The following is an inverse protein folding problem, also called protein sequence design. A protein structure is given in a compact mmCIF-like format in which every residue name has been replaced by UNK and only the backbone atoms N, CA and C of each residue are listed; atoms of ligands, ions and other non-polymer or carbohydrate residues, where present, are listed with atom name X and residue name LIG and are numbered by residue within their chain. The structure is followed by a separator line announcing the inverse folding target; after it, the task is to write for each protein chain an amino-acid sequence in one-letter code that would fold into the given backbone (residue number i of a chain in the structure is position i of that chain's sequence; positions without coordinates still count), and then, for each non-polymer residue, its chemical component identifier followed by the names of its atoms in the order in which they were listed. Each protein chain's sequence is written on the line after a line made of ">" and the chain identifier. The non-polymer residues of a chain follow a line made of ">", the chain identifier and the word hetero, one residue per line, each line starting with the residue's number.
data_IF_161021271513
#
_entry.id   IF_161021271513
#
_cell.length_a   1.000
_cell.length_b   1.000
_cell.length_c   1.000
_cell.angle_alpha   90.00
_cell.angle_beta   90.00
_cell.angle_gamma   90.00
#
_symmetry.space_group_name_H-M   'P 1'
#
loop_
_entity.id
_entity.type
_entity.pdbx_description
1 polymer ?
#
# COMPACT_ATOMS: atom_id res chain seq x y z
N UNK A 1 -25.55 4.77 27.09
CA UNK A 1 -25.05 4.62 25.40
C UNK A 1 -23.58 5.42 24.83
N UNK A 2 -23.33 6.13 25.55
CA UNK A 2 -21.97 7.55 25.62
C UNK A 2 -21.08 6.86 25.11
N UNK A 3 -20.33 5.56 25.16
CA UNK A 3 -19.27 4.46 24.84
C UNK A 3 -19.14 4.87 23.15
N UNK A 4 -19.68 4.63 22.33
CA UNK A 4 -19.54 4.72 20.95
C UNK A 4 -19.17 6.14 20.35
N UNK A 5 -19.44 7.04 20.73
CA UNK A 5 -19.64 8.40 20.37
C UNK A 5 -17.47 8.39 20.73
N UNK A 6 -16.88 8.17 21.76
CA UNK A 6 -15.45 8.52 21.95
C UNK A 6 -15.19 7.77 20.70
N UNK A 7 -14.99 6.80 20.64
CA UNK A 7 -14.36 5.72 20.10
C UNK A 7 -14.33 6.36 18.26
N UNK A 8 -15.08 6.73 18.10
CA UNK A 8 -15.06 7.24 17.03
C UNK A 8 -14.23 8.76 16.87
N UNK A 9 -14.04 9.60 17.75
CA UNK A 9 -13.01 10.39 17.57
C UNK A 9 -11.80 10.48 17.96
N UNK A 10 -11.27 9.32 18.42
CA UNK A 10 -10.40 9.09 18.60
C UNK A 10 -9.71 8.11 17.48
N UNK A 11 -10.02 7.41 16.67
CA UNK A 11 -10.01 7.08 15.55
C UNK A 11 -9.59 7.80 14.17
N UNK A 12 -10.65 8.86 14.40
CA UNK A 12 -10.41 9.90 13.36
C UNK A 12 -8.92 10.67 13.37
N UNK A 13 -8.78 10.90 14.81
CA UNK A 13 -7.46 11.76 15.40
C UNK A 13 -6.90 10.92 15.26
N UNK A 14 -6.74 9.83 15.09
CA UNK A 14 -5.79 8.71 14.58
C UNK A 14 -5.16 9.13 13.03
N UNK A 15 -6.24 9.06 11.94
CA UNK A 15 -6.21 8.90 10.82
C UNK A 15 -6.07 10.02 10.55
N UNK A 16 -5.58 11.56 11.22
CA UNK A 16 -5.41 13.05 10.58
C UNK A 16 -3.92 12.99 11.34
N UNK A 17 -3.24 11.88 11.85
CA UNK A 17 -1.83 11.11 11.82
C UNK A 17 -1.62 10.98 10.43
N UNK A 18 -2.21 10.32 9.73
CA UNK A 18 -1.51 9.88 8.30
C UNK A 18 -1.92 10.73 6.98
N UNK A 19 -1.12 11.10 6.60
CA UNK A 19 -0.50 11.99 5.45
C UNK A 19 -0.15 11.40 4.38
N UNK A 20 -0.52 11.25 3.14
CA UNK A 20 -0.17 10.71 1.64
C UNK A 20 0.47 11.79 0.88
N UNK A 21 1.55 11.48 0.20
CA UNK A 21 2.40 12.19 -0.77
C UNK A 21 3.11 11.40 -1.97
N UNK A 22 2.58 11.42 -3.14
CA UNK A 22 3.41 10.57 -3.87
C UNK A 22 3.68 9.22 -3.63
N UNK A 23 2.98 8.77 -3.35
CA UNK A 23 2.63 7.19 -2.99
C UNK A 23 3.40 6.69 -1.86
N UNK A 24 3.92 7.65 -0.95
CA UNK A 24 4.50 7.69 0.88
C UNK A 24 3.83 7.89 1.48
N UNK A 25 3.42 7.38 2.54
CA UNK A 25 2.59 7.51 3.35
C UNK A 25 3.28 7.60 4.69
N UNK A 26 2.87 8.62 5.38
CA UNK A 26 3.38 9.69 6.48
C UNK A 26 2.63 9.50 7.51
N UNK A 27 3.19 9.18 8.81
CA UNK A 27 2.90 9.15 9.93
C UNK A 27 3.36 10.55 10.66
N UNK A 28 2.50 11.17 11.18
CA UNK A 28 2.77 12.24 12.22
C UNK A 28 2.83 11.83 13.47
N UNK A 29 3.53 11.13 13.96
CA UNK A 29 4.02 10.79 15.53
C UNK A 29 3.79 12.19 16.47
N UNK A 30 3.27 12.05 17.93
CA UNK A 30 3.58 13.01 18.86
C UNK A 30 3.44 11.94 20.19
N UNK A 31 3.86 12.19 20.91
CA UNK A 31 3.56 11.51 22.18
C UNK A 31 1.87 11.39 22.84
N UNK A 32 1.34 12.20 22.58
CA UNK A 32 -0.21 12.00 22.84
C UNK A 32 -0.82 10.82 21.74
N UNK A 33 -0.44 11.14 20.28
CA UNK A 33 -1.06 10.52 19.30
C UNK A 33 -0.43 8.94 19.59
N UNK A 34 0.67 8.58 20.52
CA UNK A 34 1.06 7.60 20.73
C UNK A 34 1.08 6.93 21.85
N UNK A 35 0.25 7.65 22.62
CA UNK A 35 -0.47 6.80 23.74
C UNK A 35 -1.99 6.68 23.28
N UNK A 36 -2.71 7.43 22.18
CA UNK A 36 -3.94 7.14 21.71
C UNK A 36 -3.68 5.50 20.88
N UNK A 37 -2.62 5.78 19.79
CA UNK A 37 -2.18 4.05 18.89
C UNK A 37 -1.99 3.14 20.10
N UNK A 38 -1.43 3.32 21.14
CA UNK A 38 -1.34 1.94 22.14
C UNK A 38 -2.22 1.63 22.62
N UNK A 39 -3.10 2.54 23.17
CA UNK A 39 -4.73 2.23 23.87
C UNK A 39 -5.96 1.63 22.97
N UNK A 40 -5.90 2.31 21.61
CA UNK A 40 -6.30 1.12 20.50
C UNK A 40 -5.94 0.01 20.47
N UNK A 41 -4.55 -0.27 20.17
CA UNK A 41 -4.22 -1.68 20.55
C UNK A 41 -4.09 -2.53 21.48
N UNK A 42 -4.09 -1.99 22.45
CA UNK A 42 -4.35 -2.96 23.46
C UNK A 42 -5.88 -3.34 23.93
N UNK A 43 -6.79 -2.70 23.43
CA UNK A 43 -8.33 -2.79 23.45
C UNK A 43 -8.54 -3.62 22.51
N UNK A 44 -8.03 -3.84 21.03
CA UNK A 44 -7.93 -4.86 19.71
C UNK A 44 -8.76 -4.13 19.35
N UNK A 45 -8.64 -2.64 19.05
CA UNK A 45 -9.57 -2.07 18.27
C UNK A 45 -9.09 -2.07 16.93
N UNK A 46 -9.71 -2.42 15.55
CA UNK A 46 -9.38 -1.85 14.58
C UNK A 46 -9.51 -1.00 13.79
N UNK A 47 -8.31 -0.10 13.06
CA UNK A 47 -8.89 1.56 12.73
C UNK A 47 -9.37 1.53 11.28
N UNK A 48 -10.39 1.92 11.60
CA UNK A 48 -12.00 2.14 10.58
C UNK A 48 -11.04 3.01 9.18
N UNK A 49 -10.59 2.71 8.52
CA UNK A 49 -9.62 3.46 7.30
C UNK A 49 -10.98 3.44 6.56
N UNK A 50 -10.44 5.11 6.18
CA UNK A 50 -11.71 5.95 5.02
C UNK A 50 -11.19 5.21 3.79
N UNK A 51 -12.23 4.92 3.31
CA UNK A 51 -12.32 5.16 1.44
C UNK A 51 -11.61 5.31 0.86
N UNK A 52 -11.62 7.05 0.97
CA UNK A 52 -10.55 7.33 -0.08
C UNK A 52 -8.79 7.15 0.31
N UNK A 53 -8.58 7.14 1.69
CA UNK A 53 -7.05 6.39 1.95
C UNK A 53 -7.03 4.95 1.49
N UNK A 54 -7.59 4.16 1.70
CA UNK A 54 -7.80 3.07 0.92
C UNK A 54 -7.71 2.97 -0.36
N UNK A 55 -8.70 3.59 -1.06
CA UNK A 55 -8.39 3.96 -2.92
C UNK A 55 -6.95 4.20 -3.46
N UNK A 56 -6.67 5.63 -2.52
CA UNK A 56 -5.28 5.79 -2.60
C UNK A 56 -4.05 5.03 -2.57
N UNK A 57 -4.03 4.09 -1.54
CA UNK A 57 -3.09 3.17 -0.95
C UNK A 57 -3.20 1.81 -1.64
N UNK A 58 -4.86 1.61 -2.46
CA UNK A 58 -4.45 0.24 -3.16
C UNK A 58 -3.84 0.86 -4.84
N UNK A 59 -3.95 2.17 -4.94
CA UNK A 59 -3.80 2.88 -6.22
C UNK A 59 -2.30 3.00 -6.62
N UNK A 60 -1.12 3.73 -5.06
CA UNK A 60 -0.29 3.29 -4.81
C UNK A 60 0.43 1.96 -4.81
N UNK A 61 -0.76 0.50 -4.21
CA UNK A 61 0.26 -0.57 -4.26
C UNK A 61 0.15 -1.56 -5.91
N UNK A 62 -0.96 -0.50 -6.68
CA UNK A 62 -1.20 -0.96 -8.07
C UNK A 62 -0.09 -0.76 -9.09
N UNK A 63 -0.30 1.11 -8.64
CA UNK A 63 0.57 1.39 -10.41
C UNK A 63 1.57 2.24 -9.20
N UNK A 64 2.98 2.16 -9.92
CA UNK A 64 4.25 3.29 -9.25
C UNK A 64 3.86 4.35 -9.79
N UNK A 65 2.85 4.88 -8.95
CA UNK A 65 2.47 6.75 -9.27
C UNK A 65 3.70 7.89 -9.10
N UNK A 66 3.58 8.01 -10.61
CA UNK A 66 4.99 9.28 -10.75
C UNK A 66 4.97 10.19 -9.30
N UNK A 67 6.09 10.23 -8.91
CA UNK A 67 6.45 11.32 -8.05
C UNK A 67 6.18 12.71 -8.80
N UNK A 68 5.08 13.26 -8.61
CA UNK A 68 4.85 15.08 -9.20
C UNK A 68 6.31 15.63 -8.38
N UNK A 69 6.88 16.08 -9.90
CA UNK A 69 7.94 16.45 -9.18
C UNK A 69 8.20 18.14 -8.92
N UNK A 70 6.95 18.50 -8.77
CA UNK A 70 6.74 19.91 -8.21
C UNK A 70 5.32 20.10 -7.39
N UNK A 71 5.86 20.25 -6.12
CA UNK A 71 4.98 21.16 -4.63
C UNK A 71 6.05 21.67 -4.30
N UNK A 72 6.95 22.03 -4.71
CA UNK A 72 8.06 23.02 -4.29
C UNK A 72 7.30 24.23 -4.90
N UNK A 73 6.29 24.76 -4.21
CA UNK A 73 5.61 26.41 -3.86
C UNK A 73 6.69 26.99 -3.19
N UNK A 74 8.01 27.40 -3.82
CA UNK A 74 8.49 28.52 -3.54
C UNK A 74 7.74 29.85 -3.20
N UNK A 75 7.02 30.47 -2.16
CA UNK A 75 5.98 31.52 -1.55
C UNK A 75 7.41 32.16 -0.91
N UNK A 76 8.39 32.59 -2.01
CA UNK A 76 8.93 33.73 -1.82
C UNK A 76 9.38 34.74 -2.62
N UNK A 77 8.26 35.80 -2.25
CA UNK A 77 8.08 37.45 -2.34
C UNK A 77 9.66 37.96 -2.04
N UNK A 78 10.87 37.50 -3.24
CA UNK A 78 11.99 38.64 -2.61
C UNK A 78 11.43 39.75 -4.18
N UNK A 79 11.74 40.99 -3.79
CA UNK A 79 12.27 41.62 -2.47
C UNK A 79 12.38 43.11 -3.36
N UNK A 80 12.29 43.88 -2.37
CA UNK A 80 12.61 45.58 -2.18
C UNK A 80 14.35 45.29 -2.86
N UNK A 81 14.54 46.14 -3.82
CA UNK A 81 15.46 47.17 -3.69
C UNK A 81 15.59 48.43 -3.64
N UNK A 82 15.71 49.02 -2.89
CA UNK A 82 17.30 50.33 -3.05
C UNK A 82 18.25 50.57 -1.87
N UNK A 83 18.99 50.04 -2.54
CA UNK A 83 20.57 50.51 -2.58
C UNK A 83 21.03 52.02 -1.86
N UNK A 84 21.68 51.53 -0.62
CA UNK A 84 22.91 53.04 -0.55
C UNK A 84 24.55 52.12 -0.29
N UNK A 85 25.39 52.00 -1.12
CA UNK A 85 26.77 52.15 -0.52
C UNK A 85 27.28 52.96 0.27
N UNK A 86 28.69 52.75 1.47
CA UNK A 86 29.29 53.42 1.68
C UNK A 86 30.68 53.02 1.85
N UNK A 87 31.96 52.84 1.92
CA UNK A 87 33.28 52.58 1.57
C UNK A 87 34.05 52.21 2.66
N UNK A 88 35.04 51.69 2.65
CA UNK A 88 36.78 52.07 3.15
C UNK A 88 36.98 51.10 4.19
N UNK A 89 38.54 51.28 4.99
CA UNK A 89 38.95 49.71 4.73
C UNK A 89 39.82 49.57 6.73
N UNK A 90 40.21 48.25 6.64
CA UNK A 90 41.18 47.83 7.11
C UNK A 90 41.95 46.67 7.20
N UNK A 91 43.25 45.67 6.96
CA UNK A 91 43.75 44.44 7.08
C UNK A 91 43.75 43.90 8.41
N UNK A 92 43.44 43.39 8.89
CA UNK A 92 44.27 42.43 9.86
C UNK A 92 43.84 41.14 10.35
N UNK A 93 45.67 40.32 9.82
CA UNK A 93 45.21 38.78 10.00
C UNK A 93 44.73 37.76 11.44
N UNK A 94 44.36 36.76 10.75
CA UNK A 94 43.65 36.45 12.18
C UNK A 94 43.40 34.70 11.50
N UNK A 95 44.02 34.08 11.79
CA UNK A 95 43.69 32.46 12.25
C UNK A 95 42.75 31.86 12.20
N UNK A 96 41.97 30.95 11.33
CA UNK A 96 40.27 30.71 12.08
C UNK A 96 40.21 29.44 10.59
N UNK A 97 40.00 28.43 10.81
CA UNK A 97 39.36 27.38 10.79
C UNK A 97 38.50 27.54 9.37
N UNK A 98 38.90 26.27 8.15
CA UNK A 98 38.42 26.64 6.98
C UNK A 98 36.14 25.73 7.30
N UNK A 99 35.92 26.66 6.77
CA UNK A 99 34.15 26.37 6.57
C UNK A 99 34.06 24.99 5.93
N UNK A 100 34.02 24.00 7.01
CA UNK A 100 33.19 22.63 6.44
C UNK A 100 32.00 22.83 5.61
N UNK A 101 31.99 23.14 4.29
CA UNK A 101 30.89 22.85 3.31
C UNK A 101 30.05 22.10 4.02
N UNK A 102 28.58 22.34 4.73
CA UNK A 102 27.40 21.49 5.38
C UNK A 102 26.84 20.96 3.52
N UNK A 103 27.57 19.90 3.04
CA UNK A 103 26.57 19.16 1.84
C UNK A 103 25.12 19.71 2.22
N UNK A 104 24.51 20.30 1.77
CA UNK A 104 22.79 20.48 1.56
C UNK A 104 22.96 18.73 0.85
N UNK A 105 22.66 18.05 1.58
CA UNK A 105 21.77 16.74 0.80
C UNK A 105 20.92 17.08 -0.30
N UNK A 106 21.40 16.97 -1.33
CA UNK A 106 20.86 16.97 -2.42
C UNK A 106 20.24 15.61 -2.92
N UNK A 107 18.66 15.64 -1.89
CA UNK A 107 17.56 15.04 -2.46
C UNK A 107 17.45 14.74 -4.25
N UNK A 108 18.38 14.66 -5.08
CA UNK A 108 18.36 14.15 -6.48
C UNK A 108 17.27 13.24 -5.57
N UNK A 109 15.83 13.36 -7.17
CA UNK A 109 15.15 12.31 -7.12
C UNK A 109 15.86 11.46 -8.33
N UNK A 110 16.10 10.42 -7.84
CA UNK A 110 16.46 8.89 -8.33
C UNK A 110 14.99 8.63 -8.94
N UNK A 111 14.56 8.69 -9.88
CA UNK A 111 13.50 7.87 -10.18
C UNK A 111 13.89 6.08 -10.17
N UNK A 112 13.86 5.68 -8.84
CA UNK A 112 13.81 4.32 -8.88
C UNK A 112 12.33 4.11 -9.26
N UNK A 113 12.39 3.39 -9.87
CA UNK A 113 11.00 2.29 -10.31
C UNK A 113 10.70 1.53 -8.90
N UNK A 114 10.48 2.09 -8.25
CA UNK A 114 9.71 1.71 -6.64
C UNK A 114 8.81 0.94 -6.72
N UNK A 115 8.55 -0.44 -6.81
CA UNK A 115 7.87 -1.12 -7.07
C UNK A 115 7.14 -1.58 -5.43
N UNK A 116 6.96 -0.36 -4.54
CA UNK A 116 6.32 -0.76 -3.40
C UNK A 116 5.98 0.51 -2.64
N UNK A 117 5.24 -0.12 -1.35
CA UNK A 117 4.60 0.79 -0.27
C UNK A 117 5.36 1.43 0.66
N UNK A 118 5.86 2.62 0.49
CA UNK A 118 6.45 3.12 1.53
C UNK A 118 6.11 3.80 2.66
N UNK A 119 6.15 3.58 4.40
CA UNK A 119 5.72 4.49 4.91
C UNK A 119 6.88 4.81 5.88
N UNK A 120 6.73 5.74 5.85
CA UNK A 120 7.02 7.25 7.09
C UNK A 120 6.59 7.55 8.06
N UNK A 121 7.55 7.64 9.13
CA UNK A 121 7.11 8.09 10.78
C UNK A 121 7.92 9.41 10.91
N UNK A 122 7.38 10.28 11.24
CA UNK A 122 7.84 11.26 11.46
C UNK A 122 7.55 12.10 12.91
N UNK A 123 8.32 11.51 14.19
CA UNK A 123 8.14 11.50 15.41
C UNK A 123 8.83 13.27 15.95
N UNK A 124 7.63 13.36 16.46
CA UNK A 124 7.65 15.19 17.19
C UNK A 124 8.64 16.39 16.06
N UNK A 125 8.05 15.97 14.43
CA UNK A 125 8.84 16.86 13.36
C UNK A 125 10.04 16.38 12.37
N UNK A 126 10.43 15.27 13.03
CA UNK A 126 11.60 14.27 12.84
C UNK A 126 11.28 13.19 12.13
N UNK A 127 12.28 13.30 11.17
CA UNK A 127 12.02 11.80 10.12
C UNK A 127 13.08 10.81 10.98
N UNK A 128 11.96 9.83 11.51
CA UNK A 128 12.85 8.61 12.58
C UNK A 128 12.66 7.24 11.75
N UNK A 129 11.78 6.98 10.98
CA UNK A 129 11.74 5.48 10.89
C UNK A 129 11.04 5.76 9.02
N UNK A 130 11.43 5.21 8.43
CA UNK A 130 11.13 4.53 6.96
C UNK A 130 11.22 3.01 7.12
N UNK A 131 9.82 2.30 6.76
CA UNK A 131 9.64 1.14 6.03
C UNK A 131 9.00 0.94 4.23
N UNK A 132 9.81 0.83 3.56
CA UNK A 132 9.15 0.05 2.15
C UNK A 132 8.85 -1.43 1.91
N UNK A 133 7.86 -1.85 1.95
CA UNK A 133 7.25 -2.97 1.34
C UNK A 133 6.83 -3.42 -0.14
N UNK A 134 7.83 -4.09 -0.33
CA UNK A 134 7.64 -4.40 -1.90
C UNK A 134 6.88 -5.39 -2.13
N UNK A 135 6.42 -5.54 -3.71
CA UNK A 135 5.01 -6.66 -4.35
C UNK A 135 5.20 -7.89 -3.71
N UNK A 136 6.53 -8.63 -3.16
CA UNK A 136 7.00 -9.81 -2.76
C UNK A 136 6.71 -9.79 -1.54
N UNK A 137 6.18 -8.90 -0.35
CA UNK A 137 5.93 -8.74 0.95
C UNK A 137 7.42 -8.75 1.69
N UNK A 138 8.47 -8.53 1.00
CA UNK A 138 9.57 -8.44 1.58
C UNK A 138 9.31 -6.78 2.09
N UNK A 139 9.87 -6.79 3.61
CA UNK A 139 9.60 -5.23 4.24
C UNK A 139 11.51 -4.72 4.63
N UNK A 140 11.61 -3.52 3.90
CA UNK A 140 13.14 -2.67 4.45
C UNK A 140 12.83 -1.96 5.39
N UNK A 141 13.51 -2.28 6.73
CA UNK A 141 13.79 -1.04 7.68
C UNK A 141 14.35 -0.50 7.27
N UNK A 142 14.45 1.40 7.53
CA UNK A 142 15.73 2.58 7.62
C UNK A 142 15.61 3.08 8.92
N UNK A 143 15.70 2.83 10.03
CA UNK A 143 15.88 3.52 11.05
C UNK A 143 16.85 4.88 11.41
N UNK A 144 16.69 5.99 11.61
CA UNK A 144 17.71 7.08 11.99
C UNK A 144 18.66 6.59 13.18
N UNK A 145 19.60 6.34 12.97
CA UNK A 145 20.57 6.11 14.37
C UNK A 145 20.53 7.32 15.35
N UNK A 146 19.75 8.16 15.31
CA UNK A 146 19.56 9.18 17.00
C UNK A 146 18.37 8.49 16.76
N UNK A 147 17.51 7.98 16.57
CA UNK A 147 16.58 6.91 16.98
C UNK A 147 16.51 6.08 18.19
N UNK A 148 17.51 5.48 18.25
CA UNK A 148 17.86 4.42 18.68
C UNK A 148 18.46 4.43 20.18
N UNK A 149 18.65 6.21 20.21
CA UNK A 149 19.71 6.86 21.67
C UNK A 149 18.60 7.04 22.81
N UNK A 150 16.67 7.15 22.03
CA UNK A 150 15.69 7.66 22.89
C UNK A 150 15.32 6.58 23.37
N UNK A 151 14.80 6.47 24.83
CA UNK A 151 14.07 5.51 25.49
C UNK A 151 12.79 5.53 24.49
N UNK A 152 11.88 5.88 23.77
CA UNK A 152 10.57 6.50 22.85
C UNK A 152 10.83 5.00 21.72
N UNK A 153 12.69 4.92 21.71
CA UNK A 153 12.66 4.36 19.77
C UNK A 153 11.39 3.02 20.03
N UNK A 154 11.16 2.33 20.81
CA UNK A 154 10.83 0.90 21.29
C UNK A 154 9.23 1.51 20.92
N UNK A 155 8.67 2.43 21.74
CA UNK A 155 7.30 2.95 21.29
C UNK A 155 7.23 3.06 20.05
N UNK A 156 7.77 4.31 19.39
CA UNK A 156 7.40 4.57 18.40
C UNK A 156 7.40 3.78 16.87
N UNK A 157 8.50 2.71 17.16
CA UNK A 157 8.63 1.50 16.35
C UNK A 157 7.55 0.86 16.64
N UNK A 158 6.94 0.21 17.67
CA UNK A 158 5.72 -0.58 17.85
C UNK A 158 4.57 -0.21 17.46
N UNK A 159 4.44 1.78 17.39
CA UNK A 159 3.75 1.96 16.93
C UNK A 159 3.11 2.43 15.46
N UNK A 160 4.62 2.23 14.74
CA UNK A 160 4.44 2.25 13.41
C UNK A 160 4.27 1.15 12.88
N UNK A 161 4.84 -0.28 13.26
CA UNK A 161 4.75 -1.27 12.87
C UNK A 161 2.92 -1.73 12.77
N UNK A 162 1.90 -1.16 13.66
CA UNK A 162 1.11 -1.84 14.43
C UNK A 162 0.15 -0.64 13.30
N UNK A 163 0.62 0.61 12.97
CA UNK A 163 -0.43 1.09 11.61
C UNK A 163 -0.01 0.89 10.39
N UNK A 164 0.70 -0.01 10.29
CA UNK A 164 1.01 -0.50 8.80
C UNK A 164 0.56 -1.42 8.82
N UNK A 165 0.31 -2.52 10.01
CA UNK A 165 -0.40 -3.48 9.97
C UNK A 165 -1.85 -3.42 9.36
N UNK A 166 -2.40 -2.16 10.56
CA UNK A 166 -3.68 -2.11 10.07
C UNK A 166 -4.22 -1.41 8.76
N UNK A 167 -3.07 -0.70 8.02
CA UNK A 167 -3.05 -0.20 6.74
C UNK A 167 -3.28 -1.49 6.00
N UNK A 168 -2.15 -2.58 5.64
CA UNK A 168 -1.54 -3.42 4.91
C UNK A 168 -3.22 -4.68 5.07
N UNK A 169 -3.66 -4.27 6.79
CA UNK A 169 -5.03 -5.27 6.52
C UNK A 169 -6.18 -5.00 5.91
N UNK A 170 -6.51 -3.67 5.89
CA UNK A 170 -7.29 -2.94 5.00
C UNK A 170 -6.73 -2.95 3.53
N UNK A 171 -5.97 -3.56 3.21
CA UNK A 171 -5.34 -3.65 1.72
C UNK A 171 -6.25 -5.16 1.57
N UNK A 172 -5.58 -6.19 2.62
CA UNK A 172 -6.32 -7.30 2.12
C UNK A 172 -7.77 -8.14 2.42
N UNK A 173 -8.19 -6.96 2.79
CA UNK A 173 -9.52 -7.47 3.58
C UNK A 173 -10.53 -6.77 2.17
N UNK A 174 -10.42 -6.18 1.22
CA UNK A 174 -10.67 -5.55 0.12
C UNK A 174 -10.66 -6.71 -1.04
N UNK A 175 -10.61 -8.26 -0.67
CA UNK A 175 -10.36 -9.10 -1.80
C UNK A 175 -11.94 -9.32 -1.92
N UNK A 176 -12.78 -8.90 -2.41
CA UNK A 176 -14.03 -9.44 -2.66
C UNK A 176 -13.97 -9.42 -3.74
N UNK A 177 -13.92 -11.06 -3.56
CA UNK A 177 -14.32 -12.01 -5.02
C UNK A 177 -15.44 -11.64 -5.68
N UNK A 178 -15.23 -10.70 -6.75
CA UNK A 178 -16.81 -10.66 -7.49
C UNK A 178 -17.97 -11.47 -7.59
N UNK A 179 -19.11 -11.51 -6.94
CA UNK A 179 -19.79 -12.52 -7.15
C UNK A 179 -20.18 -12.90 -8.93
N UNK A 180 -19.45 -12.17 -9.63
CA UNK A 180 -19.79 -12.62 -11.38
C UNK A 180 -18.58 -13.67 -11.36
N UNK A 181 -17.44 -13.68 -10.78
CA UNK A 181 -16.01 -14.25 -11.17
C UNK A 181 -16.32 -15.64 -10.55
N UNK A 182 -17.26 -15.99 -9.14
CA UNK A 182 -17.78 -17.32 -8.84
C UNK A 182 -18.66 -18.28 -9.45
N UNK A 183 -19.64 -17.42 -10.08
CA UNK A 183 -20.58 -17.66 -10.92
C UNK A 183 -19.72 -18.18 -11.87
N UNK A 184 -19.01 -17.60 -12.85
CA UNK A 184 -18.39 -18.15 -14.17
C UNK A 184 -17.53 -19.23 -13.73
N UNK A 185 -17.03 -19.35 -12.39
CA UNK A 185 -16.20 -20.90 -12.39
C UNK A 185 -17.29 -21.76 -11.93
N UNK A 186 -18.38 -21.29 -11.44
CA UNK A 186 -19.46 -22.66 -11.54
C UNK A 186 -19.89 -23.26 -12.68
N UNK A 187 -19.99 -22.02 -13.63
CA UNK A 187 -20.82 -22.33 -14.69
C UNK A 187 -19.41 -23.21 -15.53
N UNK A 188 -18.59 -22.78 -15.98
CA UNK A 188 -17.85 -23.37 -16.52
C UNK A 188 -17.90 -25.22 -16.68
N UNK A 189 -17.59 -25.93 -16.04
CA UNK A 189 -17.58 -27.23 -16.26
C UNK A 189 -19.19 -27.96 -16.09
N UNK A 190 -20.54 -27.30 -15.86
CA UNK A 190 -21.93 -27.16 -16.11
C UNK A 190 -21.86 -26.85 -17.47
N UNK A 191 -21.56 -26.07 -18.51
CA UNK A 191 -21.61 -25.29 -19.95
C UNK A 191 -20.87 -26.54 -20.29
N UNK A 192 -19.50 -27.04 -20.51
CA UNK A 192 -19.04 -28.54 -20.69
C UNK A 192 -19.35 -29.41 -20.74
N UNK A 193 -19.98 -29.83 -19.57
CA UNK A 193 -20.63 -31.42 -19.65
C UNK A 193 -21.90 -31.21 -20.49
N UNK A 194 -23.05 -30.26 -20.43
CA UNK A 194 -23.79 -29.72 -21.75
C UNK A 194 -23.37 -30.05 -23.32
N UNK A 195 -22.26 -29.06 -23.36
CA UNK A 195 -22.00 -29.28 -24.67
C UNK A 195 -21.45 -31.30 -24.63
N UNK A 196 -20.84 -31.80 -23.86
CA UNK A 196 -20.56 -33.16 -24.38
C UNK A 196 -21.55 -34.00 -24.51
N UNK A 197 -22.99 -33.66 -23.61
CA UNK A 197 -24.21 -34.14 -23.86
C UNK A 197 -24.70 -33.92 -25.72
N UNK A 198 -24.31 -32.81 -25.38
CA UNK A 198 -25.05 -32.20 -26.76
C UNK A 198 -24.61 -33.21 -28.44
N UNK A 199 -23.07 -33.46 -27.62
CA UNK A 199 -22.62 -33.74 -29.33
C UNK A 199 -22.76 -35.37 -29.15
N UNK A 200 -23.03 -36.07 -27.99
CA UNK A 200 -23.10 -37.52 -27.92
C UNK A 200 -24.88 -37.68 -28.34
N UNK A 201 -25.68 -36.81 -28.24
CA UNK A 201 -26.72 -37.37 -28.62
C UNK A 201 -27.88 -38.04 -27.77
N UNK A 202 -27.36 -38.31 -26.82
CA UNK A 202 -28.07 -39.60 -26.20
C UNK A 202 -28.62 -38.61 -24.96
N UNK A 203 -29.91 -39.03 -25.16
CA UNK A 203 -31.25 -38.36 -23.94
C UNK A 203 -30.86 -39.07 -22.73
N UNK A 204 -29.90 -40.12 -22.55
CA UNK A 204 -29.22 -40.10 -21.00
C UNK A 204 -28.26 -39.23 -20.42
N UNK A 205 -27.34 -38.93 -20.96
CA UNK A 205 -26.29 -37.73 -20.66
C UNK A 205 -26.90 -36.79 -20.27
N UNK A 206 -28.19 -35.87 -20.62
CA UNK A 206 -28.51 -35.05 -20.33
C UNK A 206 -29.25 -35.20 -18.71
N UNK A 207 -29.29 -36.38 -17.87
CA UNK A 207 -28.99 -36.24 -16.47
C UNK A 207 -28.22 -35.86 -15.99
N UNK A 208 -27.12 -35.78 -16.15
CA UNK A 208 -25.48 -35.60 -15.52
C UNK A 208 -25.96 -33.61 -15.62
N UNK A 209 -26.04 -32.83 -16.25
CA UNK A 209 -26.44 -31.14 -16.42
C UNK A 209 -27.39 -31.18 -15.40
N UNK A 210 -28.34 -31.32 -15.23
CA UNK A 210 -29.21 -31.04 -14.85
C UNK A 210 -28.96 -32.00 -12.85
N UNK A 211 -28.51 -32.36 -12.54
CA UNK A 211 -27.25 -33.38 -11.39
C UNK A 211 -26.88 -31.83 -11.23
N UNK A 212 -26.06 -31.80 -11.85
CA UNK A 212 -24.81 -30.85 -11.80
C UNK A 212 -25.60 -28.81 -11.24
N UNK A 213 -26.53 -28.98 -12.14
CA UNK A 213 -27.26 -27.40 -12.06
C UNK A 213 -28.18 -27.51 -10.70
N UNK A 214 -28.74 -28.26 -9.63
CA UNK A 214 -29.31 -28.50 -8.75
C UNK A 214 -28.15 -28.17 -7.42
N UNK A 215 -26.80 -28.70 -7.43
CA UNK A 215 -25.52 -28.61 -7.23
C UNK A 215 -25.04 -27.37 -7.30
N UNK A 216 -25.22 -26.70 -8.03
CA UNK A 216 -24.68 -25.01 -8.33
C UNK A 216 -24.49 -24.10 -6.97
N UNK A 217 -25.62 -24.15 -6.43
CA UNK A 217 -25.65 -22.89 -5.43
C UNK A 217 -24.54 -23.31 -4.14
N UNK A 218 -24.79 -24.89 -3.60
CA UNK A 218 -23.88 -25.44 -2.48
C UNK A 218 -22.40 -25.69 -2.95
N UNK A 219 -21.85 -25.49 -4.18
CA UNK A 219 -20.86 -25.61 -4.93
C UNK A 219 -20.27 -24.32 -4.61
N UNK A 220 -21.13 -23.21 -4.77
CA UNK A 220 -20.87 -21.71 -4.78
C UNK A 220 -20.50 -21.16 -3.75
N UNK A 221 -21.22 -21.65 -2.98
CA UNK A 221 -20.97 -20.77 -1.28
C UNK A 221 -19.57 -21.52 -0.77
N UNK A 222 -19.46 -23.00 -0.99
CA UNK A 222 -17.95 -23.69 -0.83
C UNK A 222 -17.15 -23.05 -1.99
N UNK A 223 -16.90 -23.10 -2.80
CA UNK A 223 -15.95 -22.06 -3.94
C UNK A 223 -15.78 -21.24 -3.51
N UNK A 224 -16.82 -20.09 -2.71
CA UNK A 224 -16.73 -18.82 -2.03
C UNK A 224 -15.77 -18.51 -0.89
N UNK A 225 -15.96 -20.02 -0.06
CA UNK A 225 -15.04 -19.67 1.01
C UNK A 225 -14.18 -20.18 0.97
N UNK A 226 -13.84 -20.94 -0.62
CA UNK A 226 -12.53 -21.57 -0.58
C UNK A 226 -11.54 -20.95 -1.25
N UNK A 227 -12.43 -20.00 -2.49
CA UNK A 227 -11.95 -18.80 -3.09
C UNK A 227 -11.20 -17.35 -2.13
N UNK A 228 -12.13 -17.19 -0.94
CA UNK A 228 -11.29 -16.30 -0.08
C UNK A 228 -10.65 -16.77 0.66
N UNK A 229 -10.46 -18.03 1.32
CA UNK A 229 -8.74 -18.66 1.46
C UNK A 229 -7.92 -18.76 1.09
N UNK A 230 -7.94 -18.98 -0.25
CA UNK A 230 -6.76 -19.54 -1.73
C UNK A 230 -6.38 -17.72 -2.26
N UNK A 231 -7.01 -17.22 -1.64
CA UNK A 231 -6.99 -15.13 -2.67
C UNK A 231 -5.94 -14.82 -2.22
N UNK A 232 -5.40 -15.01 -1.39
CA UNK A 232 -3.54 -14.61 -0.75
C UNK A 232 -2.57 -15.22 -1.15
N UNK A 233 -2.79 -16.58 -1.37
CA UNK A 233 -1.84 -17.34 -2.18
C UNK A 233 -2.33 -17.07 -3.83
N UNK A 234 -3.42 -16.91 -4.51
CA UNK A 234 -3.41 -17.01 -5.73
C UNK A 234 -2.80 -15.45 -6.17
N UNK A 235 -3.06 -14.78 -5.48
CA UNK A 235 -2.58 -13.20 -5.54
C UNK A 235 -1.37 -13.25 -5.89
N UNK A 236 -0.50 -14.06 -4.30
CA UNK A 236 1.12 -13.88 -4.76
C UNK A 236 1.69 -14.47 -5.92
N UNK A 237 0.71 -15.73 -6.08
CA UNK A 237 1.20 -16.45 -7.43
C UNK A 237 0.99 -16.00 -8.82
N UNK A 238 -0.56 -15.07 -8.89
CA UNK A 238 -0.64 -14.01 -10.22
C UNK A 238 0.47 -13.05 -10.11
N UNK A 239 0.80 -12.54 -9.09
CA UNK A 239 2.15 -11.32 -9.06
C UNK A 239 3.25 -12.00 -9.46
N UNK A 240 3.57 -13.35 -9.22
CA UNK A 240 4.89 -13.89 -9.94
C UNK A 240 4.62 -14.47 -11.07
N UNK A 241 3.69 -14.89 -11.64
CA UNK A 241 3.37 -14.90 -12.98
C UNK A 241 3.78 -14.22 -13.99
N UNK A 242 2.96 -12.26 -13.29
CA UNK A 242 3.80 -11.49 -14.10
C UNK A 242 5.05 -10.96 -14.00
N UNK A 243 5.55 -11.36 -13.31
CA UNK A 243 6.87 -10.69 -12.92
C UNK A 243 7.70 -12.34 -13.55
N UNK A 244 7.41 -13.40 -13.83
CA UNK A 244 7.78 -14.72 -14.15
C UNK A 244 7.00 -15.11 -14.77
N UNK A 245 6.29 -15.33 -15.59
CA UNK A 245 5.55 -16.01 -16.09
C UNK A 245 5.83 -16.86 -16.41
N UNK A 246 5.30 -18.39 -16.08
CA UNK A 246 5.84 -19.92 -16.04
C UNK A 246 5.55 -20.25 -17.79
N UNK A 247 6.41 -21.41 -18.29
CA UNK A 247 6.34 -21.94 -19.22
C UNK A 247 5.03 -22.07 -19.62
N UNK A 248 3.81 -22.66 -19.15
CA UNK A 248 2.41 -22.70 -19.64
C UNK A 248 1.73 -21.29 -19.91
N UNK A 249 1.68 -20.39 -19.16
CA UNK A 249 1.51 -19.22 -19.29
C UNK A 249 2.19 -18.46 -20.79
N UNK A 250 2.98 -18.33 -21.12
CA UNK A 250 3.78 -18.36 -22.10
C UNK A 250 3.22 -18.73 -23.14
N UNK A 251 3.23 -19.93 -23.08
CA UNK A 251 2.81 -20.84 -24.72
C UNK A 251 1.57 -20.56 -24.48
N UNK A 252 0.41 -20.00 -23.54
CA UNK A 252 -1.45 -19.71 -24.04
C UNK A 252 -1.19 -18.14 -24.54
N UNK A 253 -0.39 -17.35 -23.89
CA UNK A 253 -0.16 -15.76 -24.50
C UNK A 253 0.21 -16.00 -25.63
N UNK A 254 1.42 -17.16 -26.27
CA UNK A 254 1.97 -16.83 -27.16
C UNK A 254 0.71 -17.27 -28.15
N UNK A 255 -0.04 -18.31 -27.62
CA UNK A 255 -1.61 -18.85 -28.68
C UNK A 255 -2.19 -18.06 -28.96
N UNK A 256 -2.47 -17.14 -27.90
CA UNK A 256 -3.59 -16.46 -28.00
C UNK A 256 -3.24 -15.30 -28.99
N UNK A 257 -1.96 -15.00 -28.71
CA UNK A 257 -1.79 -13.36 -29.90
C UNK A 257 -1.43 -14.13 -31.16
N UNK A 258 -0.93 -15.46 -31.47
CA UNK A 258 -0.75 -16.13 -32.80
C UNK A 258 -2.42 -16.12 -33.74
N UNK A 259 -3.57 -16.03 -32.73
CA UNK A 259 -4.69 -16.14 -33.69
C UNK A 259 -5.24 -14.80 -33.97
N UNK A 260 -4.76 -13.90 -33.74
CA UNK A 260 -5.00 -12.62 -34.04
C UNK A 260 -3.96 -11.67 -34.84
N UNK A 261 -3.14 -12.79 -35.63
CA UNK A 261 -2.16 -12.23 -36.54
C UNK A 261 -2.92 -12.65 -38.10
#
# INVERSE_FOLDING_TARGET
>A
MDGLDHSLDASRTLLDCITHNGGIFTFHLTESRLLGIFQQRDQGQTLSIPKTLRQTLQKAALWDLPLDPESDSDTRSESDQNNSQTNLPSPIAGSGSAPIARASVSTTPVLTLQSGLTFVTEYQGELVLESTIGLDGDVLYRVKRDLLRHEQALAVTAAHNWLVDQLMASLRSQMVVPEALTWVIVLIPTGLSLSMALAQGDIETLIVPLGTSALSPWLKDRLHLCLQQIAPRLRSWVLAQVMSPSPPVKWLADRVMDRFQ
#
